data_IF_855635936682
#
_entry.id   IF_855635936682
#
_cell.length_a   1.000
_cell.length_b   1.000
_cell.length_c   1.000
_cell.angle_alpha   90.00
_cell.angle_beta   90.00
_cell.angle_gamma   90.00
#
_symmetry.space_group_name_H-M   'P 1'
#
loop_
_entity.id
_entity.type
_entity.pdbx_description
1 polymer ?
#
# COMPACT_ATOMS: atom_id res chain seq x y z
N UNK A 1 -14.92 18.13 -1.88
CA UNK A 1 -13.53 19.37 -2.17
C UNK A 1 -12.63 19.32 -2.75
N UNK A 2 -12.19 19.84 -3.82
CA UNK A 2 -10.74 19.72 -4.05
C UNK A 2 -9.55 19.48 -3.12
N UNK A 3 -9.87 20.77 -2.29
CA UNK A 3 -9.11 21.13 -1.25
C UNK A 3 -8.58 19.71 -0.24
N UNK A 4 -9.43 19.07 -0.23
CA UNK A 4 -9.34 17.51 0.47
C UNK A 4 -7.62 16.63 -0.23
N UNK A 5 -7.53 17.15 -1.01
CA UNK A 5 -6.15 16.01 -2.04
C UNK A 5 -5.16 16.94 -1.69
N UNK A 6 -5.72 18.46 -1.05
CA UNK A 6 -3.86 18.95 -0.80
C UNK A 6 -3.44 18.59 0.69
N UNK A 7 -4.63 18.27 1.01
CA UNK A 7 -4.11 18.04 2.87
C UNK A 7 -3.70 17.24 2.69
N UNK A 8 -3.29 15.82 1.98
CA UNK A 8 -3.14 14.64 2.20
C UNK A 8 -1.58 14.77 2.34
N UNK A 9 -1.43 13.82 3.39
CA UNK A 9 0.31 13.57 4.10
C UNK A 9 1.16 12.95 2.87
N UNK A 10 0.93 12.02 2.35
CA UNK A 10 1.70 11.41 1.07
C UNK A 10 1.05 11.41 0.12
N UNK A 11 1.82 11.44 -1.00
CA UNK A 11 1.73 11.19 -2.31
C UNK A 11 1.00 9.88 -2.79
N UNK A 12 0.71 9.72 -3.74
CA UNK A 12 0.07 8.54 -4.33
C UNK A 12 0.26 8.39 -5.47
N UNK A 13 1.25 7.19 -5.55
CA UNK A 13 1.38 6.72 -7.36
C UNK A 13 1.00 6.24 -8.19
N UNK A 14 -0.39 7.09 -8.80
CA UNK A 14 -1.38 6.66 -9.84
C UNK A 14 -0.45 5.44 -11.14
N UNK A 15 -0.58 4.77 -11.53
CA UNK A 15 -0.80 3.97 -12.53
C UNK A 15 0.80 3.32 -11.97
N UNK A 16 1.38 3.22 -10.82
CA UNK A 16 1.97 2.36 -10.27
C UNK A 16 1.45 0.50 -10.14
N UNK A 17 2.11 -0.19 -10.97
CA UNK A 17 1.37 -1.32 -11.02
C UNK A 17 0.93 -1.96 -8.87
N UNK A 18 0.31 -2.88 -9.35
CA UNK A 18 -0.15 -3.63 -8.43
C UNK A 18 1.46 -4.45 -7.46
N UNK A 19 1.66 -4.64 -6.01
CA UNK A 19 2.68 -5.44 -5.70
C UNK A 19 2.28 -6.48 -4.94
N UNK A 20 2.86 -7.22 -4.87
CA UNK A 20 2.08 -8.45 -3.85
C UNK A 20 2.50 -7.82 -2.56
N UNK A 21 1.70 -8.25 -2.00
CA UNK A 21 1.82 -8.01 -0.36
C UNK A 21 0.96 -9.13 0.47
N UNK A 22 1.92 -10.19 1.21
CA UNK A 22 1.18 -10.79 2.22
C UNK A 22 0.40 -10.04 3.29
N UNK A 23 -1.02 -10.68 3.68
CA UNK A 23 -1.28 -9.92 5.40
C UNK A 23 -1.48 -10.65 5.64
N UNK A 24 -2.12 -10.38 7.40
CA UNK A 24 -2.58 -11.70 8.05
C UNK A 24 -3.43 -10.38 9.36
N UNK A 25 -4.37 -11.55 9.44
CA UNK A 25 -5.68 -11.10 10.56
C UNK A 25 -5.98 -11.85 11.86
N UNK A 26 -5.44 -11.86 12.81
CA UNK A 26 -5.89 -13.30 13.10
C UNK A 26 -4.98 -14.47 12.36
N UNK A 27 -6.03 -15.39 12.75
CA UNK A 27 -5.51 -17.01 11.60
C UNK A 27 -5.85 -16.90 10.34
N UNK A 28 -6.15 -15.52 9.80
CA UNK A 28 -6.44 -15.30 7.98
C UNK A 28 -5.33 -14.35 7.85
N UNK A 29 -4.77 -15.55 6.63
CA UNK A 29 -3.60 -15.11 5.78
C UNK A 29 -4.07 -15.23 4.60
N UNK A 30 -3.23 -14.52 3.74
CA UNK A 30 -3.29 -14.62 2.16
C UNK A 30 -2.74 -13.40 1.94
N UNK A 31 -2.55 -13.70 0.68
CA UNK A 31 -1.12 -12.85 -0.46
C UNK A 31 -1.86 -12.30 -1.11
N UNK A 32 -1.90 -10.75 -1.76
CA UNK A 32 -2.94 -10.43 -2.20
C UNK A 32 -2.18 -8.89 -3.10
N UNK A 33 -2.71 -8.34 -3.91
CA UNK A 33 -2.02 -7.15 -4.08
C UNK A 33 -2.39 -5.85 -3.59
N UNK A 34 -1.36 -4.89 -3.53
CA UNK A 34 -1.31 -4.07 -2.64
C UNK A 34 -1.57 -2.78 -4.37
N UNK A 35 -2.67 -1.92 -4.12
CA UNK A 35 -2.91 -0.84 -5.30
C UNK A 35 -2.48 0.64 -4.03
N UNK A 36 -2.50 1.50 -5.20
CA UNK A 36 -2.28 2.88 -4.31
C UNK A 36 -1.49 2.77 -2.99
N UNK A 37 -0.20 1.92 -3.32
CA UNK A 37 0.48 1.79 -1.90
C UNK A 37 1.04 3.39 -1.97
N UNK A 38 1.28 3.65 -0.36
CA UNK A 38 2.21 4.85 -0.20
C UNK A 38 2.62 4.91 1.26
N UNK A 39 3.16 5.96 2.07
CA UNK A 39 3.74 5.22 3.28
C UNK A 39 2.45 5.59 4.30
N UNK A 40 1.37 6.23 3.85
CA UNK A 40 -0.15 6.83 4.79
C UNK A 40 -0.87 5.36 4.59
N UNK A 41 -0.92 4.52 3.46
CA UNK A 41 -1.87 3.64 3.07
C UNK A 41 -2.13 2.64 1.81
N UNK A 42 -3.17 1.91 1.85
CA UNK A 42 -2.79 0.83 0.53
C UNK A 42 -4.35 0.65 0.55
N UNK A 43 -4.42 0.09 -0.55
CA UNK A 43 -5.81 -1.04 -0.89
C UNK A 43 -5.24 -1.85 -1.01
N UNK A 44 -6.49 -3.37 -0.53
CA UNK A 44 -5.48 -4.57 -0.61
C UNK A 44 -6.54 -5.22 -1.26
N UNK A 45 -6.98 -5.73 -2.74
CA UNK A 45 -7.99 -6.75 -3.13
C UNK A 45 -7.61 -7.56 -2.59
N UNK A 46 -9.16 -8.45 -1.75
CA UNK A 46 -9.66 -9.68 -1.35
C UNK A 46 -11.08 -9.67 -1.85
N UNK A 47 -11.24 -10.69 -1.36
CA UNK A 47 -13.42 -11.21 -1.32
C UNK A 47 -13.50 -11.30 -0.20
N UNK A 48 -12.88 -11.29 1.06
CA UNK A 48 -13.24 -11.79 2.56
C UNK A 48 -12.47 -10.31 3.36
N UNK A 49 -12.56 -9.09 3.30
CA UNK A 49 -12.02 -8.30 3.71
C UNK A 49 -12.36 -8.47 5.61
N UNK A 50 -11.23 -8.64 6.43
CA UNK A 50 -11.89 -8.11 7.57
C UNK A 50 -12.37 -6.95 8.17
N UNK A 51 -13.18 -6.78 9.24
CA UNK A 51 -14.19 -5.91 9.36
C UNK A 51 -13.34 -4.34 9.45
N UNK A 52 -13.93 -3.18 9.24
CA UNK A 52 -13.25 -1.73 9.78
C UNK A 52 -13.20 -1.99 11.15
N UNK A 53 -11.70 -1.70 11.29
CA UNK A 53 -11.34 -1.34 12.58
C UNK A 53 -10.48 -2.13 13.15
N UNK A 54 -10.21 -3.31 11.75
CA UNK A 54 -9.52 -4.97 12.53
C UNK A 54 -7.97 -4.14 12.34
N UNK A 55 -7.02 -4.85 12.83
CA UNK A 55 -5.63 -4.56 12.88
C UNK A 55 -4.88 -5.86 12.06
N UNK A 56 -4.37 -4.93 11.24
CA UNK A 56 -3.77 -6.09 9.91
C UNK A 56 -2.16 -5.61 9.90
N UNK A 57 -1.25 -7.32 9.99
CA UNK A 57 -0.29 -7.38 9.46
C UNK A 57 0.23 -7.20 8.43
N UNK A 58 1.16 -6.84 7.68
CA UNK A 58 1.81 -6.67 6.17
C UNK A 58 3.21 -6.82 6.13
N UNK A 59 3.39 -7.54 5.05
CA UNK A 59 5.06 -8.22 4.78
C UNK A 59 4.47 -8.17 3.16
N UNK A 60 5.86 -6.81 2.83
CA UNK A 60 6.45 -6.68 1.53
C UNK A 60 7.80 -7.06 1.39
N UNK A 61 8.07 -7.72 -0.29
CA UNK A 61 9.28 -7.98 -0.46
C UNK A 61 10.02 -6.96 -1.35
N UNK A 62 11.00 -6.17 -0.73
CA UNK A 62 11.41 -5.10 -1.84
C UNK A 62 12.47 -5.06 -1.99
N UNK A 63 13.78 -5.02 -2.92
CA UNK A 63 14.97 -5.13 -3.60
C UNK A 63 16.21 -5.26 -2.54
N UNK A 64 15.43 -4.54 -1.04
CA UNK A 64 16.31 -4.08 -0.24
C UNK A 64 16.46 -5.21 1.16
N UNK A 65 15.25 -5.92 0.94
CA UNK A 65 14.62 -6.98 1.80
C UNK A 65 13.02 -6.97 2.29
N UNK A 66 12.82 -7.36 3.25
CA UNK A 66 11.34 -7.41 3.69
C UNK A 66 11.22 -5.77 4.07
N UNK A 67 9.82 -5.71 4.20
CA UNK A 67 9.26 -4.52 5.45
C UNK A 67 8.10 -4.74 5.48
N UNK A 68 7.98 -5.22 7.09
CA UNK A 68 6.39 -5.23 7.85
C UNK A 68 6.38 -4.01 8.54
N UNK A 69 5.05 -4.14 8.34
CA UNK A 69 4.14 -2.73 8.34
C UNK A 69 2.40 -3.63 9.16
N UNK A 70 2.68 -2.73 10.16
CA UNK A 70 0.88 -2.54 11.13
C UNK A 70 0.52 -1.82 10.16
N UNK A 71 -0.99 -1.84 10.20
CA UNK A 71 -2.05 -1.15 9.61
C UNK A 71 -3.84 -1.77 10.13
N UNK A 72 -4.46 -0.38 10.12
CA UNK A 72 -5.51 -0.72 10.60
C UNK A 72 -6.59 -0.63 9.26
N UNK A 73 -7.78 -1.73 9.11
CA UNK A 73 -8.85 -1.10 8.02
C UNK A 73 -9.88 -0.56 8.30
N UNK A 74 -9.77 0.80 7.64
CA UNK A 74 -10.38 1.87 7.66
C UNK A 74 -11.67 1.82 6.53
N UNK A 75 -11.70 1.37 5.39
CA UNK A 75 -13.09 0.83 4.56
C UNK A 75 -12.80 -0.24 4.31
N UNK A 76 -14.34 -0.84 3.71
CA UNK A 76 -14.19 -2.68 2.90
C UNK A 76 -15.19 -2.23 2.19
N UNK A 77 -14.88 -2.71 0.81
CA UNK A 77 -15.89 -2.73 -0.47
C UNK A 77 -15.88 -4.33 -0.15
N UNK A 78 -17.34 -4.66 0.06
CA UNK A 78 -17.75 -6.04 -0.06
C UNK A 78 -16.99 -6.63 -1.15
N UNK A 79 -16.58 -7.89 -0.87
CA UNK A 79 -16.68 -9.02 -2.22
C UNK A 79 -15.14 -8.10 -2.91
N UNK A 80 -14.73 -6.70 -2.88
CA UNK A 80 -13.73 -6.29 -3.48
C UNK A 80 -12.55 -6.48 -2.71
N UNK A 81 -12.40 -5.81 -1.43
CA UNK A 81 -11.22 -5.27 -0.99
C UNK A 81 -11.60 -4.37 0.11
N UNK A 82 -10.38 -3.92 0.65
CA UNK A 82 -10.37 -3.27 2.04
C UNK A 82 -9.29 -1.99 1.82
N UNK A 83 -9.52 -0.82 2.18
CA UNK A 83 -8.46 0.06 2.58
C UNK A 83 -7.72 -0.01 3.75
N UNK A 84 -6.41 0.86 3.86
CA UNK A 84 -5.85 0.29 4.88
C UNK A 84 -4.72 1.79 5.30
N UNK A 85 -4.65 2.05 6.74
CA UNK A 85 -4.32 2.57 6.65
C UNK A 85 -2.87 2.61 7.71
N UNK A 86 -1.84 2.60 7.39
CA UNK A 86 -0.35 2.23 7.94
C UNK A 86 -0.32 3.24 9.47
N UNK A 87 -0.46 2.06 10.28
CA UNK A 87 -0.26 2.65 11.64
C UNK A 87 0.79 2.46 12.59
N UNK A 88 1.46 1.67 12.19
CA UNK A 88 3.24 1.40 12.56
C UNK A 88 4.25 0.82 11.94
N UNK A 89 5.29 1.08 11.98
CA UNK A 89 6.18 0.27 11.79
C UNK A 89 7.70 1.05 11.80
N UNK A 90 8.48 0.21 12.18
CA UNK A 90 10.35 0.22 12.13
C UNK A 90 10.61 1.30 11.12
N UNK A 91 11.87 2.11 11.78
CA UNK A 91 11.95 3.31 10.86
C UNK A 91 12.74 3.04 9.60
N UNK A 92 13.78 1.71 10.35
CA UNK A 92 14.66 1.04 8.84
C UNK A 92 13.45 0.27 7.87
N UNK A 93 12.39 -0.04 8.53
CA UNK A 93 11.35 -0.73 7.70
C UNK A 93 10.85 0.77 6.38
N UNK A 94 10.54 1.90 7.48
CA UNK A 94 9.97 2.48 6.72
C UNK A 94 10.85 3.31 5.77
N UNK A 95 12.37 3.42 6.07
CA UNK A 95 12.94 3.90 5.19
C UNK A 95 13.12 3.47 3.88
N UNK A 96 12.73 1.93 3.86
CA UNK A 96 13.09 0.62 3.08
C UNK A 96 12.11 1.15 2.37
N UNK A 97 10.67 1.01 2.54
CA UNK A 97 9.50 1.31 1.97
C UNK A 97 9.67 2.76 0.86
N UNK A 98 9.90 3.62 2.15
CA UNK A 98 10.18 4.83 1.01
C UNK A 98 11.19 4.78 -0.22
N UNK A 99 12.01 4.02 -0.23
CA UNK A 99 13.18 4.18 -1.33
C UNK A 99 12.40 3.23 -2.05
N UNK A 100 11.56 2.07 -2.29
CA UNK A 100 10.75 1.33 -2.99
C UNK A 100 10.50 1.69 -3.68
N UNK A 101 9.23 2.84 -2.85
CA UNK A 101 8.14 3.92 -3.44
C UNK A 101 8.74 4.64 -4.79
N UNK A 102 9.77 5.64 -4.59
CA UNK A 102 10.84 5.65 -5.50
C UNK A 102 10.99 5.56 -6.88
N UNK A 103 11.21 4.08 -6.39
CA UNK A 103 11.91 3.13 -7.41
C UNK A 103 10.55 2.83 -8.65
N UNK A 104 9.41 2.23 -7.79
CA UNK A 104 8.07 2.40 -8.42
C UNK A 104 8.04 3.87 -9.21
N UNK A 105 7.84 4.81 -8.67
CA UNK A 105 7.44 5.35 -9.09
C UNK A 105 8.31 6.10 -10.76
N UNK A 106 9.67 5.83 -10.34
CA UNK A 106 10.66 6.19 -11.20
C UNK A 106 10.39 5.53 -12.54
N UNK A 107 9.86 4.01 -11.85
CA UNK A 107 10.01 3.02 -13.10
C UNK A 107 8.63 3.85 -14.10
N UNK A 108 7.25 3.75 -13.28
CA UNK A 108 6.13 4.91 -14.00
C UNK A 108 6.60 5.74 -15.16
N UNK A 109 7.65 6.87 -14.17
CA UNK A 109 8.22 8.09 -15.23
C UNK A 109 8.89 7.46 -16.01
N UNK A 110 9.35 6.52 -15.76
CA UNK A 110 10.06 6.02 -17.16
C UNK A 110 9.49 6.04 -18.60
N UNK A 111 8.63 5.04 -18.41
CA UNK A 111 7.60 4.78 -19.21
C UNK A 111 6.91 5.65 -19.26
N UNK A 112 6.05 6.87 -18.61
CA UNK A 112 5.23 7.59 -19.08
C UNK A 112 5.70 8.53 -20.29
N UNK A 113 7.13 9.14 -19.85
CA UNK A 113 7.40 10.40 -20.84
C UNK A 113 8.39 9.61 -22.07
N UNK A 114 8.29 8.72 -22.16
CA UNK A 114 8.25 7.91 -23.46
C UNK A 114 7.20 8.10 -24.47
N UNK A 115 6.24 8.03 -23.79
CA UNK A 115 4.96 7.94 -24.72
C UNK A 115 4.36 9.53 -24.82
N UNK A 116 4.48 10.21 -24.20
CA UNK A 116 4.61 11.50 -23.84
C UNK A 116 5.15 12.15 -24.80
N UNK A 117 6.48 11.76 -25.09
CA UNK A 117 7.15 12.62 -26.33
C UNK A 117 6.15 12.09 -28.01
#
# INVERSE_FOLDING_TARGET
>A
MAEQKEIRRYPRYKGVKPVPVAWMQGTQKAVAKAENLSLGGLFIGTPTPPPVGALVQLLFHTPEGEVRVRATVRNVKPGKGMGLAITSMDQDHRARLSRWLQILAKQRDVAEPVAAI
#
